data_IF_006560378386
#
_entry.id   IF_006560378386
#
_cell.length_a   1.000
_cell.length_b   1.000
_cell.length_c   1.000
_cell.angle_alpha   90.00
_cell.angle_beta   90.00
_cell.angle_gamma   90.00
#
_symmetry.space_group_name_H-M   'P 1'
#
loop_
_entity.id
_entity.type
_entity.pdbx_description
1 polymer ?
#
# COMPACT_ATOMS: atom_id res chain seq x y z
N UNK A 1 -0.88 2.63 -2.40
CA UNK A 1 -1.72 3.39 -1.47
C UNK A 1 -0.92 4.58 -1.11
N UNK A 2 -0.85 5.72 -0.47
CA UNK A 2 -0.58 7.12 -0.12
C UNK A 2 -0.91 7.62 0.79
N UNK A 3 0.06 8.50 1.38
CA UNK A 3 -0.11 9.69 2.23
C UNK A 3 -0.71 8.48 3.94
N UNK A 4 -2.00 9.66 3.87
CA UNK A 4 -2.63 8.86 5.32
C UNK A 4 -3.42 7.29 4.90
N UNK A 5 -3.66 7.29 3.84
CA UNK A 5 -3.80 6.07 3.12
C UNK A 5 -3.18 4.92 3.54
N UNK A 6 -1.84 4.76 3.73
CA UNK A 6 -0.75 3.86 3.84
C UNK A 6 -1.61 2.82 4.98
N UNK A 7 -1.66 3.34 6.19
CA UNK A 7 -1.89 2.28 7.76
C UNK A 7 -3.49 1.77 6.63
N UNK A 8 -4.58 2.28 5.82
CA UNK A 8 -5.63 1.31 5.30
C UNK A 8 -5.27 0.47 4.72
N UNK A 9 -3.89 0.80 3.61
CA UNK A 9 -3.66 -0.54 2.79
C UNK A 9 -3.16 -1.77 3.43
N UNK A 10 -2.47 -1.22 4.75
CA UNK A 10 -1.71 -2.37 5.70
C UNK A 10 -2.87 -3.05 6.47
N UNK A 11 -4.06 -2.62 6.85
CA UNK A 11 -4.87 -2.83 7.59
C UNK A 11 -5.86 -3.64 6.32
N UNK A 12 -6.08 -3.51 5.16
CA UNK A 12 -6.75 -4.24 4.49
C UNK A 12 -5.83 -5.78 4.10
N UNK A 13 -4.33 -5.21 4.00
CA UNK A 13 -3.59 -7.05 3.70
C UNK A 13 -3.20 -7.63 4.99
N UNK A 14 -3.82 -7.30 6.03
CA UNK A 14 -3.70 -7.86 6.82
C UNK A 14 -5.00 -8.78 7.31
N UNK A 15 -6.21 -8.14 7.13
CA UNK A 15 -7.64 -8.49 7.11
C UNK A 15 -7.94 -9.67 6.00
N UNK A 16 -7.21 -9.30 4.65
CA UNK A 16 -7.26 -10.50 4.32
C UNK A 16 -6.25 -11.37 4.10
N UNK A 17 -5.28 -11.23 4.69
CA UNK A 17 -3.94 -12.60 5.04
C UNK A 17 -5.19 -13.25 6.01
N UNK A 18 -5.44 -12.46 7.20
CA UNK A 18 -5.63 -13.67 8.30
C UNK A 18 -7.35 -13.75 8.49
N UNK A 19 -7.93 -13.34 7.79
CA UNK A 19 -9.64 -13.59 7.91
C UNK A 19 -10.07 -14.39 6.74
N UNK A 20 -9.65 -13.95 5.63
CA UNK A 20 -10.30 -14.05 4.23
C UNK A 20 -9.65 -15.25 3.44
N UNK A 21 -8.32 -15.33 3.17
CA UNK A 21 -7.57 -15.67 2.38
C UNK A 21 -6.29 -16.46 2.99
N UNK A 22 -6.76 -17.31 3.83
CA UNK A 22 -5.44 -18.23 4.33
C UNK A 22 -4.42 -18.49 3.53
N UNK A 23 -3.00 -18.44 4.26
CA UNK A 23 -2.02 -19.02 3.51
C UNK A 23 -1.49 -18.10 2.96
N UNK A 24 -1.85 -16.68 2.45
CA UNK A 24 -1.49 -16.07 1.91
C UNK A 24 -0.20 -15.19 1.86
N UNK A 25 0.54 -15.23 1.01
CA UNK A 25 1.75 -14.60 1.94
C UNK A 25 2.25 -12.92 1.27
N UNK A 26 3.45 -12.49 1.72
CA UNK A 26 4.04 -11.22 1.06
C UNK A 26 5.17 -11.74 -0.07
N UNK A 27 4.59 -11.49 -1.29
CA UNK A 27 5.57 -11.43 -1.82
C UNK A 27 6.28 -10.26 -2.45
N UNK A 28 5.89 -8.86 -2.17
CA UNK A 28 6.83 -7.84 -1.73
C UNK A 28 6.27 -6.80 -1.23
N UNK A 29 6.78 -5.39 -0.75
CA UNK A 29 7.04 -4.84 -0.21
C UNK A 29 7.81 -3.49 -0.74
N UNK A 30 7.03 -2.22 -1.49
CA UNK A 30 7.95 -0.84 -1.91
C UNK A 30 6.93 -0.06 -1.09
N UNK A 31 8.05 0.70 -0.58
CA UNK A 31 7.87 2.36 -0.46
C UNK A 31 8.56 3.23 -0.87
N UNK A 32 7.80 4.13 -1.47
CA UNK A 32 8.62 5.17 -2.55
C UNK A 32 8.17 6.62 -2.15
N UNK A 33 8.22 7.93 -2.97
CA UNK A 33 7.74 9.01 -2.45
C UNK A 33 7.30 9.42 -4.06
N UNK A 34 6.20 9.64 -4.29
CA UNK A 34 5.29 10.51 -5.43
C UNK A 34 5.41 11.91 -5.28
N UNK A 35 5.54 12.42 -6.55
CA UNK A 35 5.31 13.54 -7.04
C UNK A 35 3.94 14.03 -7.63
N UNK A 36 2.94 14.96 -6.99
CA UNK A 36 1.56 15.29 -7.31
C UNK A 36 1.50 16.66 -7.05
N UNK A 37 0.88 16.97 -8.17
CA UNK A 37 0.83 18.12 -8.70
C UNK A 37 -0.60 18.47 -7.85
N UNK A 38 -0.19 19.67 -6.78
CA UNK A 38 -1.14 20.51 -6.13
C UNK A 38 -2.71 21.04 -6.91
N UNK A 39 -3.67 21.53 -6.33
CA UNK A 39 -4.69 22.54 -7.24
C UNK A 39 -4.67 23.90 -6.64
N UNK A 40 -2.95 24.00 -6.24
CA UNK A 40 -2.20 25.21 -6.54
C UNK A 40 -1.03 25.42 -7.32
N UNK A 41 -1.10 24.07 -8.07
CA UNK A 41 -0.26 23.90 -9.10
C UNK A 41 1.32 23.67 -8.51
N UNK A 42 1.27 23.40 -7.25
CA UNK A 42 2.94 23.09 -6.63
C UNK A 42 2.79 21.43 -6.81
N UNK A 43 4.16 20.89 -6.94
CA UNK A 43 4.35 19.80 -6.21
C UNK A 43 4.48 19.56 -4.88
N UNK A 44 3.74 18.06 -5.05
CA UNK A 44 4.10 18.09 -3.00
C UNK A 44 4.58 16.34 -3.23
N UNK A 45 5.42 16.32 -2.20
CA UNK A 45 6.22 15.04 -2.09
C UNK A 45 5.11 14.05 -1.47
N UNK A 46 4.71 12.65 -1.73
CA UNK A 46 3.92 12.27 -0.81
C UNK A 46 4.14 10.79 -0.73
N UNK A 47 4.57 10.48 0.24
CA UNK A 47 5.25 8.62 1.17
C UNK A 47 4.07 7.78 0.07
N UNK A 48 4.39 6.61 -0.49
CA UNK A 48 3.39 5.98 -1.20
C UNK A 48 4.18 4.67 -1.04
N UNK A 49 3.17 3.52 -0.41
CA UNK A 49 3.40 2.05 -0.57
C UNK A 49 2.74 1.21 -1.68
N UNK A 50 3.36 -0.16 -2.31
CA UNK A 50 2.99 -0.90 -2.78
C UNK A 50 3.02 -2.15 -1.82
N UNK A 51 2.07 -2.93 -2.04
CA UNK A 51 1.76 -4.39 -1.43
C UNK A 51 1.63 -5.07 -2.31
N UNK A 52 2.35 -6.54 -3.03
CA UNK A 52 2.04 -7.27 -3.19
C UNK A 52 1.72 -8.25 -2.71
N UNK A 53 0.75 -9.42 -2.70
CA UNK A 53 0.11 -10.28 -2.13
C UNK A 53 0.56 -11.54 -3.10
N UNK A 54 0.92 -12.52 -2.73
CA UNK A 54 1.13 -13.87 -3.32
C UNK A 54 -0.19 -15.10 -3.15
N UNK A 55 -0.62 -16.20 -3.53
CA UNK A 55 -1.24 -17.30 -2.75
C UNK A 55 -0.63 -18.17 -2.03
N UNK A 56 -1.07 -18.71 -0.95
CA UNK A 56 -0.66 -20.44 -1.01
C UNK A 56 0.38 -21.00 -1.90
N UNK A 57 1.65 -21.40 -1.37
CA UNK A 57 1.89 -22.43 -2.46
C UNK A 57 1.49 -23.89 -2.19
#
# INVERSE_FOLDING_TARGET
ARGRSISHAVDICEILKNRFLKGVEYKEIRISTEQLKGEDGRENNVSSIEIVLSPPK
#
